data_IF_303018612714
#
_entry.id   IF_303018612714
#
_cell.length_a   1.000
_cell.length_b   1.000
_cell.length_c   1.000
_cell.angle_alpha   90.00
_cell.angle_beta   90.00
_cell.angle_gamma   90.00
#
_symmetry.space_group_name_H-M   'P 1'
#
loop_
_entity.id
_entity.type
_entity.pdbx_description
1 polymer ?
#
# COMPACT_ATOMS: atom_id res chain seq x y z
N UNK A 1 75.97 -84.23 -32.97
CA UNK A 1 76.99 -83.47 -33.12
C UNK A 1 76.48 -82.04 -32.86
N UNK A 2 77.00 -80.77 -32.04
CA UNK A 2 76.87 -79.66 -31.82
C UNK A 2 75.74 -79.50 -31.02
N UNK A 3 76.05 -78.83 -30.17
CA UNK A 3 75.79 -78.01 -28.98
C UNK A 3 75.69 -76.72 -29.30
N UNK A 4 74.75 -76.89 -28.79
CA UNK A 4 73.94 -74.73 -28.71
C UNK A 4 73.51 -74.38 -27.49
N UNK A 5 74.29 -73.32 -26.95
CA UNK A 5 73.97 -73.17 -25.38
C UNK A 5 72.94 -71.95 -25.63
N UNK A 6 71.71 -71.91 -24.76
CA UNK A 6 71.04 -70.44 -25.06
C UNK A 6 71.17 -70.28 -23.46
N UNK A 7 71.51 -69.16 -23.46
CA UNK A 7 71.71 -68.14 -22.27
C UNK A 7 70.02 -67.72 -22.29
N UNK A 8 69.72 -68.04 -20.50
CA UNK A 8 68.59 -66.82 -20.60
C UNK A 8 69.01 -65.94 -19.87
N UNK A 9 68.59 -64.64 -19.78
CA UNK A 9 68.11 -63.41 -19.11
C UNK A 9 67.16 -63.02 -18.63
N UNK A 10 67.27 -63.30 -16.95
CA UNK A 10 66.06 -62.88 -16.34
C UNK A 10 66.15 -61.10 -16.26
N UNK A 11 64.68 -61.13 -16.96
CA UNK A 11 64.84 -59.45 -16.65
C UNK A 11 64.33 -59.32 -15.32
N UNK A 12 64.59 -59.15 -14.38
CA UNK A 12 63.64 -58.52 -13.15
C UNK A 12 63.11 -56.81 -13.13
N UNK A 13 61.83 -57.22 -13.34
CA UNK A 13 60.74 -55.66 -13.74
C UNK A 13 60.59 -55.78 -11.72
N UNK A 14 61.55 -54.41 -11.30
CA UNK A 14 61.54 -53.57 -10.16
C UNK A 14 60.13 -52.59 -10.65
N UNK A 15 58.82 -53.93 -10.00
CA UNK A 15 57.50 -52.86 -9.07
C UNK A 15 57.86 -51.49 -8.59
N UNK A 16 58.16 -50.08 -8.90
CA UNK A 16 57.77 -48.92 -7.98
C UNK A 16 56.69 -48.97 -6.86
N UNK A 17 56.37 -48.71 -6.11
CA UNK A 17 54.63 -48.61 -5.26
C UNK A 17 54.43 -47.07 -6.21
N UNK A 18 53.24 -47.49 -6.52
CA UNK A 18 52.76 -46.24 -7.15
C UNK A 18 51.92 -45.39 -5.75
N UNK A 19 52.72 -44.55 -4.86
CA UNK A 19 52.02 -43.97 -4.23
C UNK A 19 50.88 -43.18 -5.09
N UNK A 20 49.66 -43.94 -5.00
CA UNK A 20 48.33 -42.88 -5.02
C UNK A 20 48.41 -41.99 -4.20
N UNK A 21 48.31 -40.65 -4.83
CA UNK A 21 48.32 -39.56 -4.34
C UNK A 21 46.77 -39.58 -4.12
N UNK A 22 46.74 -39.38 -2.76
CA UNK A 22 45.27 -39.13 -1.99
C UNK A 22 44.42 -37.61 -2.77
N UNK A 23 43.92 -37.91 -3.34
CA UNK A 23 43.63 -36.67 -4.75
C UNK A 23 42.39 -36.69 -3.46
N UNK A 24 42.42 -34.96 -3.03
CA UNK A 24 41.37 -34.30 -2.04
C UNK A 24 40.16 -34.06 -2.59
N UNK A 25 38.91 -34.94 -1.67
CA UNK A 25 38.04 -34.91 -2.78
C UNK A 25 37.38 -33.24 -3.03
N UNK A 26 37.06 -33.39 -4.07
CA UNK A 26 36.37 -31.82 -4.49
C UNK A 26 34.91 -31.47 -3.53
N UNK A 27 34.64 -30.69 -2.60
CA UNK A 27 33.57 -30.57 -2.24
C UNK A 27 32.86 -28.77 -3.01
N UNK A 28 31.28 -28.79 -3.24
CA UNK A 28 30.84 -27.71 -3.00
C UNK A 28 30.42 -27.37 -1.93
N UNK A 29 30.72 -25.94 -1.66
CA UNK A 29 30.31 -25.30 -0.34
C UNK A 29 29.49 -24.55 -0.63
N UNK A 30 28.81 -23.97 0.36
CA UNK A 30 27.86 -22.51 0.27
C UNK A 30 28.46 -22.15 1.93
N UNK A 31 28.30 -20.34 1.89
CA UNK A 31 28.61 -19.96 2.96
C UNK A 31 26.88 -19.40 3.92
N UNK A 32 27.04 -20.08 4.64
CA UNK A 32 25.47 -19.69 5.35
C UNK A 32 25.77 -18.29 6.23
N UNK A 33 24.28 -17.64 5.39
CA UNK A 33 24.64 -16.38 6.06
C UNK A 33 22.51 -16.56 6.84
N UNK A 34 23.07 -15.53 7.80
CA UNK A 34 21.18 -15.48 8.86
C UNK A 34 20.56 -13.70 8.37
N UNK A 35 21.01 -13.70 7.00
CA UNK A 35 20.41 -12.41 5.97
C UNK A 35 18.87 -12.79 6.19
N UNK A 36 18.30 -11.57 6.45
CA UNK A 36 16.70 -11.44 6.52
C UNK A 36 16.34 -12.11 5.40
N UNK A 37 15.20 -13.10 5.66
CA UNK A 37 13.86 -13.44 4.56
C UNK A 37 12.82 -12.08 4.29
N UNK A 38 13.43 -11.63 3.23
CA UNK A 38 12.33 -10.40 2.76
C UNK A 38 11.28 -11.15 2.22
N UNK A 39 9.97 -11.36 2.43
CA UNK A 39 8.88 -12.06 2.06
C UNK A 39 7.97 -10.98 0.95
N UNK A 40 7.92 -10.86 -0.46
CA UNK A 40 7.06 -9.50 -0.82
C UNK A 40 6.18 -10.41 -1.54
N UNK A 41 4.88 -9.62 -1.28
CA UNK A 41 3.78 -9.78 -1.83
C UNK A 41 2.99 -8.42 -2.76
N UNK A 42 2.80 -9.00 -3.75
CA UNK A 42 2.19 -7.75 -4.59
C UNK A 42 0.03 -8.27 -4.92
N UNK A 43 -0.55 -6.61 -4.74
CA UNK A 43 -2.49 -7.06 -4.72
C UNK A 43 -2.38 -6.00 -5.91
N UNK A 44 -3.29 -6.23 -6.49
CA UNK A 44 -4.02 -5.08 -7.40
C UNK A 44 -4.82 -4.26 -6.51
N UNK A 45 -4.50 -2.95 -6.66
CA UNK A 45 -5.14 -1.87 -5.72
C UNK A 45 -6.03 -1.01 -7.15
N UNK A 46 -6.84 0.09 -6.75
CA UNK A 46 -7.57 0.86 -7.84
C UNK A 46 -6.86 2.09 -7.03
N UNK A 47 -7.18 3.18 -7.75
CA UNK A 47 -6.82 4.27 -7.62
C UNK A 47 -8.00 4.59 -7.21
N UNK A 48 -8.49 5.63 -6.01
CA UNK A 48 -9.30 6.52 -5.30
C UNK A 48 -8.60 8.35 -5.25
N UNK A 49 -9.39 9.41 -5.10
CA UNK A 49 -9.53 10.90 -4.90
C UNK A 49 -9.69 10.37 -3.35
N UNK A 50 -9.02 11.08 -2.53
CA UNK A 50 -8.67 11.72 -1.08
C UNK A 50 -10.64 11.81 -0.73
N UNK A 51 -11.32 12.33 -1.33
CA UNK A 51 -12.33 12.55 -1.25
C UNK A 51 -12.95 12.70 -2.86
N UNK A 52 -14.37 12.15 -3.16
CA UNK A 52 -15.69 11.98 -4.19
C UNK A 52 -16.70 13.06 -3.56
N UNK A 53 -17.01 13.84 -4.03
CA UNK A 53 -18.20 14.71 -3.78
C UNK A 53 -19.34 14.71 -4.69
N UNK A 54 -20.26 14.60 -4.62
CA UNK A 54 -21.37 15.13 -5.78
C UNK A 54 -21.90 16.23 -5.14
N UNK A 55 -21.37 17.73 -5.73
CA UNK A 55 -22.07 18.70 -5.60
C UNK A 55 -23.44 19.52 -6.06
N UNK A 56 -24.22 19.50 -5.58
CA UNK A 56 -25.65 20.09 -5.45
C UNK A 56 -25.98 21.54 -5.08
N UNK A 57 -27.21 21.96 -6.16
CA UNK A 57 -27.58 23.34 -5.15
C UNK A 57 -28.76 22.79 -3.95
N UNK A 58 -28.43 23.76 -2.94
CA UNK A 58 -29.63 23.68 -1.63
C UNK A 58 -31.13 24.02 -2.21
N UNK A 59 -30.98 24.72 -2.97
CA UNK A 59 -32.44 25.37 -3.56
C UNK A 59 -32.79 25.08 -5.15
N UNK A 60 -33.64 25.00 -6.10
CA UNK A 60 -34.23 24.25 -7.06
C UNK A 60 -34.13 25.67 -7.90
N UNK A 61 -33.91 25.12 -9.40
CA UNK A 61 -33.84 26.65 -10.60
C UNK A 61 -33.19 26.29 -12.14
N UNK A 62 -33.70 26.80 -12.93
CA UNK A 62 -33.12 26.90 -13.89
C UNK A 62 -31.40 27.72 -13.96
N UNK A 63 -30.19 26.46 -14.58
CA UNK A 63 -29.22 26.81 -14.70
C UNK A 63 -28.95 28.07 -15.62
N UNK A 64 -28.09 28.60 -15.50
CA UNK A 64 -27.98 30.14 -16.77
C UNK A 64 -26.44 29.95 -16.95
N UNK A 65 -25.39 29.62 -16.20
CA UNK A 65 -24.21 29.64 -16.30
C UNK A 65 -23.08 28.33 -15.79
N UNK A 66 -22.53 27.99 -16.24
CA UNK A 66 -22.10 26.66 -16.45
C UNK A 66 -19.91 26.24 -16.54
N UNK A 67 -19.64 27.01 -15.87
CA UNK A 67 -17.80 27.52 -16.52
C UNK A 67 -16.91 26.62 -16.13
N UNK A 68 -17.23 25.57 -15.61
CA UNK A 68 -16.32 24.02 -15.54
C UNK A 68 -16.25 23.39 -16.63
N UNK A 69 -15.29 22.91 -16.46
CA UNK A 69 -14.80 21.73 -17.87
C UNK A 69 -14.39 20.59 -16.70
N UNK A 70 -15.20 19.57 -17.96
CA UNK A 70 -14.24 17.83 -16.89
C UNK A 70 -12.83 18.12 -17.43
N UNK A 71 -12.13 17.22 -16.22
CA UNK A 71 -10.92 16.87 -16.36
C UNK A 71 -9.94 18.00 -15.91
N UNK A 72 -10.69 19.25 -15.79
CA UNK A 72 -10.26 20.51 -15.28
C UNK A 72 -9.63 20.87 -13.75
N UNK A 73 -8.88 21.00 -13.16
CA UNK A 73 -8.67 21.58 -11.80
C UNK A 73 -10.07 22.88 -11.66
N UNK A 74 -10.38 22.91 -10.39
CA UNK A 74 -11.10 24.31 -9.83
C UNK A 74 -10.14 24.59 -8.60
N UNK A 75 -10.08 25.91 -8.01
CA UNK A 75 -9.83 25.90 -6.85
C UNK A 75 -11.14 26.47 -5.89
N UNK A 76 -10.92 26.33 -4.69
CA UNK A 76 -11.93 26.20 -3.29
C UNK A 76 -12.13 27.91 -3.54
N UNK A 77 -13.82 27.92 -3.57
CA UNK A 77 -14.68 28.63 -3.83
C UNK A 77 -14.71 29.32 -4.94
N UNK A 78 -14.15 28.67 -6.01
CA UNK A 78 -14.38 28.95 -7.41
C UNK A 78 -16.21 28.61 -8.00
N UNK A 79 -16.49 29.51 -8.87
CA UNK A 79 -17.95 29.49 -9.38
C UNK A 79 -17.87 27.94 -10.11
N UNK A 80 -18.64 26.91 -9.68
CA UNK A 80 -19.31 25.63 -10.40
C UNK A 80 -20.03 25.84 -10.79
N UNK A 81 -21.16 26.23 -10.90
CA UNK A 81 -22.79 26.64 -11.63
C UNK A 81 -23.68 28.07 -10.85
N UNK A 82 -24.52 28.64 -11.44
CA UNK A 82 -25.66 29.34 -11.37
C UNK A 82 -26.27 29.23 -11.75
N UNK A 83 -27.52 29.41 -10.86
CA UNK A 83 -29.04 29.16 -11.10
C UNK A 83 -29.27 30.56 -11.51
N UNK A 84 -30.92 30.96 -12.27
CA UNK A 84 -31.67 32.15 -12.26
C UNK A 84 -31.88 33.26 -10.91
N UNK A 85 -31.17 33.85 -10.73
CA UNK A 85 -31.19 34.21 -9.77
C UNK A 85 -32.57 35.59 -9.80
N UNK A 86 -32.59 35.56 -10.70
CA UNK A 86 -34.06 37.05 -10.95
C UNK A 86 -35.16 36.60 -9.37
N UNK A 87 -35.81 35.38 -9.48
CA UNK A 87 -36.87 34.81 -8.27
C UNK A 87 -36.40 35.21 -7.15
N UNK A 88 -35.07 34.99 -6.93
CA UNK A 88 -34.69 35.06 -5.95
C UNK A 88 -34.14 36.28 -5.20
N UNK A 89 -34.00 37.31 -6.27
CA UNK A 89 -33.70 38.31 -5.79
C UNK A 89 -35.02 39.29 -5.23
N UNK A 90 -35.85 38.68 -6.24
CA UNK A 90 -37.83 39.27 -6.15
C UNK A 90 -38.52 39.07 -4.86
N UNK A 91 -37.79 37.84 -4.11
CA UNK A 91 -38.46 37.46 -2.75
C UNK A 91 -37.43 38.24 -1.52
N UNK A 92 -36.18 38.49 -2.07
CA UNK A 92 -35.58 38.78 -0.83
C UNK A 92 -35.93 40.17 -0.99
N UNK A 93 -36.45 40.99 -2.18
CA UNK A 93 -36.85 42.62 -1.91
C UNK A 93 -38.01 42.46 -1.20
N UNK A 94 -39.33 41.18 -1.33
CA UNK A 94 -40.42 41.57 -1.05
C UNK A 94 -40.60 41.03 0.54
N UNK A 95 -39.22 40.91 1.29
CA UNK A 95 -39.19 40.39 2.66
C UNK A 95 -38.43 41.25 3.35
N UNK A 96 -37.59 41.88 3.00
CA UNK A 96 -37.08 43.44 3.28
C UNK A 96 -38.38 44.71 3.13
N UNK A 97 -39.17 44.54 2.69
CA UNK A 97 -39.80 45.90 2.11
C UNK A 97 -41.25 44.59 3.45
N UNK A 98 -41.51 43.95 3.64
CA UNK A 98 -42.33 43.45 4.68
C UNK A 98 -41.50 43.67 6.26
N UNK A 99 -39.84 43.49 6.11
CA UNK A 99 -39.59 43.71 7.79
C UNK A 99 -39.43 44.98 7.76
N UNK A 100 -39.47 45.90 6.50
CA UNK A 100 -39.56 47.80 7.30
C UNK A 100 -40.84 48.15 7.45
N UNK A 101 -41.95 47.45 6.52
CA UNK A 101 -43.05 47.94 7.02
C UNK A 101 -43.49 47.44 8.50
N UNK A 102 -43.20 46.20 8.66
CA UNK A 102 -43.11 45.55 10.53
C UNK A 102 -42.35 46.65 11.62
N UNK A 103 -41.45 46.93 11.36
CA UNK A 103 -40.46 47.61 12.28
C UNK A 103 -40.62 49.38 11.71
N UNK A 104 -41.70 49.74 10.98
CA UNK A 104 -42.24 51.11 11.13
C UNK A 104 -43.86 50.80 11.92
N UNK A 105 -44.09 49.58 11.98
CA UNK A 105 -45.41 49.68 12.70
C UNK A 105 -45.08 49.48 13.95
N UNK A 106 -43.79 48.79 14.80
CA UNK A 106 -43.54 48.35 16.02
C UNK A 106 -42.70 50.05 16.54
N UNK A 107 -42.14 51.06 15.45
CA UNK A 107 -41.66 51.89 16.34
C UNK A 107 -43.14 53.40 17.02
N UNK A 108 -44.10 53.02 15.43
CA UNK A 108 -45.03 53.61 16.03
C UNK A 108 -46.04 53.43 17.14
N UNK A 109 -46.01 52.12 17.33
CA UNK A 109 -46.73 51.51 18.67
C UNK A 109 -46.12 51.83 20.00
N UNK A 110 -44.67 51.60 19.41
CA UNK A 110 -43.71 51.88 20.89
C UNK A 110 -43.97 53.37 21.36
N UNK A 111 -43.66 54.40 20.13
CA UNK A 111 -44.33 55.52 20.48
C UNK A 111 -45.42 56.17 21.58
N UNK A 112 -46.41 54.95 21.09
CA UNK A 112 -48.07 55.33 21.54
C UNK A 112 -47.96 54.91 22.78
N UNK A 113 -47.27 53.90 23.47
CA UNK A 113 -47.44 53.14 24.46
C UNK A 113 -47.43 53.62 26.14
N UNK A 114 -48.39 53.50 26.77
CA UNK A 114 -49.01 54.16 28.15
C UNK A 114 -49.96 55.28 27.45
N UNK A 115 -50.43 55.60 26.55
CA UNK A 115 -51.04 56.56 26.20
C UNK A 115 -52.73 55.79 25.17
N UNK A 116 -52.60 54.89 24.18
CA UNK A 116 -53.73 54.83 23.32
C UNK A 116 -53.12 53.12 23.04
N UNK A 117 -51.93 52.72 23.08
CA UNK A 117 -51.72 51.52 22.93
C UNK A 117 -51.44 50.37 24.07
N UNK A 118 -51.37 49.30 24.16
CA UNK A 118 -51.43 48.33 25.00
C UNK A 118 -49.85 47.57 25.07
N UNK A 119 -49.51 47.55 25.89
CA UNK A 119 -48.59 46.06 26.11
C UNK A 119 -48.21 45.14 25.38
N UNK A 120 -48.96 44.48 25.19
CA UNK A 120 -49.33 43.25 24.52
C UNK A 120 -49.65 43.81 22.84
N UNK A 121 -49.48 44.76 22.70
CA UNK A 121 -49.61 45.20 20.92
C UNK A 121 -48.58 45.46 20.39
N UNK A 122 -47.40 46.24 21.63
CA UNK A 122 -46.45 46.32 21.27
C UNK A 122 -45.47 45.16 21.49
N UNK A 123 -45.87 43.76 22.02
CA UNK A 123 -44.85 42.72 22.00
C UNK A 123 -45.49 42.29 20.97
N UNK A 124 -46.80 41.89 20.25
CA UNK A 124 -47.27 41.36 18.76
C UNK A 124 -46.67 42.30 17.76
N UNK A 125 -46.34 43.25 17.93
CA UNK A 125 -45.34 44.20 16.83
C UNK A 125 -43.53 43.75 16.81
N UNK A 126 -43.67 43.40 18.11
CA UNK A 126 -42.31 43.34 18.53
C UNK A 126 -41.56 41.47 17.67
N UNK A 127 -42.64 40.47 17.92
CA UNK A 127 -42.87 39.43 17.53
C UNK A 127 -43.01 39.17 15.80
N UNK A 128 -43.67 40.13 15.47
CA UNK A 128 -43.93 40.36 13.75
C UNK A 128 -42.76 40.67 13.19
N UNK A 129 -41.98 41.75 13.77
CA UNK A 129 -40.59 42.29 13.58
C UNK A 129 -39.41 40.89 13.40
N UNK A 130 -39.59 40.40 14.19
CA UNK A 130 -38.70 38.74 14.36
C UNK A 130 -38.92 37.79 13.18
N UNK A 131 -40.19 37.66 12.70
CA UNK A 131 -41.10 36.78 11.57
C UNK A 131 -40.28 37.23 10.71
N UNK A 132 -40.70 38.62 10.24
CA UNK A 132 -40.60 39.16 9.45
C UNK A 132 -38.45 39.42 8.99
N UNK A 133 -38.05 39.85 10.16
CA UNK A 133 -36.46 38.99 10.15
C UNK A 133 -35.93 37.58 9.80
N UNK A 134 -36.88 36.82 9.96
CA UNK A 134 -36.36 35.38 9.92
C UNK A 134 -36.61 35.22 8.48
N UNK A 135 -38.06 36.17 7.72
CA UNK A 135 -38.38 35.83 6.18
C UNK A 135 -37.04 36.06 5.54
N UNK A 136 -36.52 37.58 5.73
CA UNK A 136 -35.45 37.88 5.21
C UNK A 136 -34.06 36.99 4.82
N UNK A 137 -34.00 36.59 6.49
CA UNK A 137 -32.81 35.55 6.22
C UNK A 137 -32.90 34.28 5.63
N UNK A 138 -34.04 33.95 5.53
CA UNK A 138 -34.40 32.57 4.64
C UNK A 138 -34.12 33.20 3.18
N UNK A 139 -34.64 34.48 2.78
CA UNK A 139 -34.41 34.72 1.11
C UNK A 139 -32.96 34.63 0.56
N UNK A 140 -32.14 35.19 1.60
CA UNK A 140 -30.88 35.51 1.79
C UNK A 140 -30.17 34.49 1.24
N UNK A 141 -30.67 33.01 2.29
CA UNK A 141 -29.93 32.24 2.32
C UNK A 141 -30.24 31.55 1.24
N UNK A 142 -31.73 31.56 0.66
CA UNK A 142 -31.97 30.91 -0.93
C UNK A 142 -31.31 31.76 -2.19
N UNK A 143 -30.76 33.12 -2.19
CA UNK A 143 -30.21 33.63 -2.85
C UNK A 143 -28.65 33.15 -2.87
N UNK A 144 -27.62 32.86 -1.91
CA UNK A 144 -26.60 32.51 -1.37
C UNK A 144 -26.55 31.00 -1.90
N UNK A 145 -27.75 30.28 -1.97
CA UNK A 145 -27.46 28.86 -2.14
C UNK A 145 -28.00 28.98 -3.96
N UNK A 146 -28.16 29.86 -4.40
CA UNK A 146 -28.74 29.28 -6.15
C UNK A 146 -27.20 29.89 -6.55
N UNK A 147 -25.74 29.89 -5.93
CA UNK A 147 -24.61 30.07 -6.63
C UNK A 147 -23.82 28.39 -6.04
N UNK A 148 -23.41 27.99 -7.04
CA UNK A 148 -22.74 26.65 -6.49
C UNK A 148 -21.33 26.89 -6.52
N UNK A 149 -20.81 26.85 -5.50
CA UNK A 149 -19.14 27.08 -5.33
C UNK A 149 -18.57 25.68 -5.20
N UNK A 150 -17.23 25.68 -5.17
CA UNK A 150 -16.32 24.47 -4.97
C UNK A 150 -16.08 24.42 -3.90
N UNK A 151 -16.29 23.60 -2.63
CA UNK A 151 -15.93 23.63 -1.14
C UNK A 151 -14.43 22.91 -1.14
N UNK A 152 -13.49 22.46 -1.73
CA UNK A 152 -12.16 22.68 -2.00
C UNK A 152 -11.23 22.93 -3.32
N UNK A 153 -10.08 23.07 -3.09
CA UNK A 153 -9.47 22.94 -4.67
C UNK A 153 -9.47 21.41 -5.42
N UNK A 154 -9.81 20.81 -6.44
CA UNK A 154 -10.26 19.99 -6.76
C UNK A 154 -10.38 19.60 -7.94
N UNK A 155 -10.87 18.22 -8.65
CA UNK A 155 -10.63 18.01 -10.45
C UNK A 155 -12.15 17.88 -10.44
N UNK A 156 -12.85 18.43 -11.28
CA UNK A 156 -14.18 17.75 -11.91
C UNK A 156 -13.92 16.73 -12.83
N UNK A 157 -14.87 15.80 -12.05
CA UNK A 157 -14.83 14.87 -12.51
C UNK A 157 -15.84 14.45 -13.64
N UNK A 158 -16.79 14.69 -13.14
CA UNK A 158 -18.33 14.75 -14.25
C UNK A 158 -19.25 15.83 -14.18
N UNK A 159 -19.97 16.40 -15.14
CA UNK A 159 -20.76 17.16 -15.29
C UNK A 159 -22.32 16.18 -15.31
N UNK A 160 -23.22 16.31 -14.62
CA UNK A 160 -24.36 15.35 -14.69
C UNK A 160 -25.29 16.36 -15.46
N UNK A 161 -25.40 17.50 -15.51
CA UNK A 161 -26.34 18.41 -15.86
C UNK A 161 -25.87 19.02 -16.83
N UNK A 162 -26.95 19.70 -17.78
CA UNK A 162 -25.81 20.74 -18.81
C UNK A 162 -26.78 21.91 -18.36
N UNK A 163 -26.13 23.11 -19.30
CA UNK A 163 -26.43 24.50 -19.02
C UNK A 163 -28.35 24.90 -19.58
N UNK A 164 -29.15 25.53 -18.80
CA UNK A 164 -30.45 25.85 -18.98
C UNK A 164 -31.28 24.74 -18.70
N UNK A 165 -31.23 23.55 -17.87
CA UNK A 165 -31.46 22.66 -17.85
C UNK A 165 -31.92 23.10 -16.64
N UNK A 166 -33.69 22.89 -15.55
CA UNK A 166 -34.17 22.99 -14.72
C UNK A 166 -33.35 21.73 -13.15
N UNK A 167 -33.34 22.47 -12.36
CA UNK A 167 -33.03 21.13 -11.14
C UNK A 167 -33.37 20.90 -9.96
N UNK A 168 -34.00 20.09 -9.28
CA UNK A 168 -34.18 20.50 -8.23
C UNK A 168 -33.38 20.43 -6.87
N UNK A 169 -33.52 21.12 -5.72
CA UNK A 169 -32.61 21.18 -4.62
C UNK A 169 -32.41 19.64 -4.68
N UNK A 170 -30.70 18.74 -4.28
CA UNK A 170 -30.27 18.10 -3.89
C UNK A 170 -29.53 17.12 -5.29
N UNK A 171 -30.17 17.86 -6.10
CA UNK A 171 -29.87 16.83 -7.74
C UNK A 171 -28.51 16.84 -8.00
N UNK A 172 -27.77 15.93 -7.78
CA UNK A 172 -26.33 16.24 -8.41
C UNK A 172 -25.95 16.74 -9.46
N UNK A 173 -25.52 18.08 -9.69
CA UNK A 173 -25.20 18.47 -10.99
C UNK A 173 -23.21 18.35 -11.23
N UNK A 174 -22.56 17.93 -10.49
CA UNK A 174 -20.95 17.88 -10.94
C UNK A 174 -20.52 17.08 -9.94
N UNK A 175 -19.64 16.10 -10.42
CA UNK A 175 -18.65 15.14 -9.31
C UNK A 175 -17.31 16.15 -9.62
N UNK A 176 -16.57 15.77 -8.48
CA UNK A 176 -15.11 16.72 -7.78
C UNK A 176 -14.67 15.80 -7.06
N UNK A 177 -13.64 15.79 -7.41
CA UNK A 177 -12.38 14.83 -6.75
C UNK A 177 -11.11 16.22 -5.90
N UNK A 178 -11.05 15.69 -4.75
CA UNK A 178 -9.97 16.21 -3.75
C UNK A 178 -8.37 15.32 -3.89
N UNK A 179 -7.98 15.75 -4.82
CA UNK A 179 -6.43 15.53 -5.72
C UNK A 179 -5.09 15.39 -4.58
N UNK A 180 -5.89 16.10 -3.63
CA UNK A 180 -4.43 16.63 -2.59
C UNK A 180 -3.60 15.39 -2.14
N UNK A 181 -4.41 14.02 -2.05
CA UNK A 181 -3.66 12.76 -1.92
C UNK A 181 -4.74 11.73 -2.19
N UNK A 182 -3.69 10.79 -2.97
CA UNK A 182 -4.29 9.38 -4.20
C UNK A 182 -4.22 8.67 -2.68
N UNK A 183 -5.32 7.70 -2.92
CA UNK A 183 -6.08 6.79 -1.88
C UNK A 183 -5.82 5.34 -3.01
N UNK A 184 -4.73 4.11 -2.68
CA UNK A 184 -5.13 2.99 -3.28
C UNK A 184 -5.94 1.92 -2.16
N UNK A 185 -6.93 1.82 -3.00
CA UNK A 185 -7.86 0.53 -2.25
C UNK A 185 -7.55 -0.63 -2.60
N UNK A 186 -7.15 -1.86 -2.06
CA UNK A 186 -6.12 -2.69 -1.59
C UNK A 186 -7.95 -3.58 -1.14
N UNK A 187 -7.99 -5.12 -1.80
CA UNK A 187 -8.77 -5.83 -0.82
C UNK A 187 -7.61 -7.21 -0.53
N UNK A 188 -7.61 -6.96 0.99
CA UNK A 188 -6.44 -7.75 1.24
C UNK A 188 -6.90 -9.36 2.12
N UNK A 189 -6.67 -10.39 1.84
CA UNK A 189 -7.15 -11.55 2.23
C UNK A 189 -7.11 -11.65 3.91
N UNK A 190 -8.18 -12.06 4.74
CA UNK A 190 -7.72 -11.92 6.13
C UNK A 190 -6.91 -12.66 6.68
N UNK A 191 -6.08 -13.87 6.10
CA UNK A 191 -5.00 -14.24 6.63
C UNK A 191 -3.77 -13.90 6.67
N UNK A 192 -3.75 -13.05 5.52
CA UNK A 192 -2.38 -11.76 5.73
C UNK A 192 -3.03 -10.78 6.34
N UNK A 193 -3.69 -10.15 6.64
CA UNK A 193 -4.24 -9.07 7.26
C UNK A 193 -3.74 -9.27 8.32
N UNK A 194 -4.05 -10.32 9.62
CA UNK A 194 -4.24 -10.85 10.35
C UNK A 194 -2.44 -10.85 10.86
N UNK A 195 -1.97 -11.59 10.07
CA UNK A 195 -0.17 -11.31 10.08
C UNK A 195 1.05 -10.43 10.18
N UNK A 196 0.07 -9.56 9.13
CA UNK A 196 0.25 -7.83 8.92
C UNK A 196 0.49 -7.21 10.09
N UNK A 197 -0.37 -7.09 11.32
CA UNK A 197 -0.47 -7.05 12.67
C UNK A 197 0.81 -7.03 13.67
N UNK A 198 1.59 -8.46 13.27
CA UNK A 198 1.95 -9.01 13.96
C UNK A 198 3.87 -8.54 13.99
N UNK A 199 3.95 -7.89 12.53
CA UNK A 199 4.90 -7.64 11.94
C UNK A 199 5.00 -5.92 12.08
N UNK A 200 6.19 -5.30 12.48
CA UNK A 200 6.32 -4.07 12.73
C UNK A 200 6.91 -3.52 11.40
N UNK A 201 7.45 -4.26 10.71
CA UNK A 201 8.74 -3.68 10.07
C UNK A 201 8.23 -3.99 8.17
N UNK A 202 7.21 -3.96 7.89
CA UNK A 202 6.15 -3.64 6.57
C UNK A 202 6.50 -2.65 6.26
N UNK A 203 7.55 -2.76 4.69
CA UNK A 203 7.28 -1.69 3.72
C UNK A 203 6.17 -2.27 2.84
N UNK A 204 5.57 -0.61 2.68
CA UNK A 204 4.00 -0.75 0.94
C UNK A 204 4.24 -0.12 0.26
N UNK A 205 4.68 -0.42 -0.86
CA UNK A 205 4.61 0.60 -1.47
C UNK A 205 3.87 0.57 -2.83
N UNK A 206 3.51 1.19 -3.85
CA UNK A 206 2.60 1.46 -5.16
C UNK A 206 3.71 1.68 -6.05
N UNK A 207 3.22 0.89 -7.20
CA UNK A 207 3.79 0.67 -8.56
C UNK A 207 2.74 1.23 -9.80
N UNK A 208 2.90 1.93 -10.58
CA UNK A 208 1.93 2.19 -11.34
C UNK A 208 2.32 1.57 -12.88
N UNK A 209 1.44 0.95 -13.24
CA UNK A 209 1.62 0.47 -15.09
C UNK A 209 2.73 0.99 -15.92
N UNK A 210 2.43 2.80 -15.84
CA UNK A 210 3.51 3.55 -16.70
C UNK A 210 4.45 3.85 -16.28
N UNK A 211 4.86 3.24 -15.01
CA UNK A 211 6.46 3.58 -14.15
C UNK A 211 7.24 2.64 -13.53
N UNK A 212 8.26 2.19 -13.68
CA UNK A 212 8.74 1.19 -12.73
C UNK A 212 9.40 2.08 -11.44
N UNK A 213 8.95 2.80 -11.27
CA UNK A 213 8.93 3.43 -10.14
C UNK A 213 8.40 3.15 -8.48
N UNK A 214 8.53 3.02 -7.57
CA UNK A 214 7.76 2.26 -6.64
C UNK A 214 7.71 3.86 -5.02
N UNK A 215 6.51 4.35 -5.09
CA UNK A 215 6.22 5.20 -4.29
C UNK A 215 6.13 4.67 -3.15
N UNK A 216 6.12 5.19 -1.51
CA UNK A 216 6.24 4.70 -0.71
C UNK A 216 4.65 4.94 0.06
N UNK A 217 4.14 4.15 0.65
CA UNK A 217 2.37 4.35 0.57
C UNK A 217 2.26 4.35 2.29
N UNK A 218 1.10 4.80 2.69
CA UNK A 218 0.67 4.90 4.34
C UNK A 218 -0.48 4.20 4.50
N UNK A 219 -0.49 3.24 5.66
CA UNK A 219 -2.08 2.89 5.85
C UNK A 219 -2.63 4.22 6.31
N UNK A 220 -4.32 4.23 5.46
CA UNK A 220 -4.99 5.80 6.15
C UNK A 220 -6.19 4.93 6.82
N UNK A 221 -6.71 3.65 6.05
CA UNK A 221 -8.05 3.22 6.63
C UNK A 221 -8.45 1.91 6.58
N UNK A 222 -9.09 0.84 7.07
CA UNK A 222 -9.55 -0.34 6.99
C UNK A 222 -10.53 -0.53 7.00
N UNK A 223 -11.35 -1.09 6.34
CA UNK A 223 -13.12 -1.62 6.42
C UNK A 223 -12.95 -3.09 7.95
N UNK A 224 -13.77 -2.41 8.71
CA UNK A 224 -13.78 -3.28 10.11
C UNK A 224 -14.73 -4.61 9.40
N UNK A 225 -15.44 -5.07 8.83
CA UNK A 225 -15.91 -5.47 7.90
C UNK A 225 -15.23 -6.56 6.82
N UNK A 226 -15.86 -7.81 6.62
CA UNK A 226 -15.12 -8.38 5.55
C UNK A 226 -15.95 -8.37 4.76
N UNK A 227 -15.44 -8.56 3.22
CA UNK A 227 -16.34 -8.42 2.07
C UNK A 227 -17.14 -9.68 2.48
N UNK A 228 -18.51 -10.15 1.44
CA UNK A 228 -19.06 -11.11 1.67
C UNK A 228 -18.55 -12.18 0.47
N UNK A 229 -17.91 -11.37 -0.27
CA UNK A 229 -17.57 -12.46 -1.37
C UNK A 229 -15.75 -12.06 -1.26
N UNK A 230 -15.06 -13.42 -1.14
CA UNK A 230 -13.79 -13.51 -0.97
C UNK A 230 -13.09 -13.26 0.67
N UNK A 231 -13.97 -13.20 1.52
CA UNK A 231 -13.22 -13.26 2.93
C UNK A 231 -12.07 -12.20 2.85
N UNK A 232 -11.55 -10.79 2.30
CA UNK A 232 -11.02 -9.65 2.67
C UNK A 232 -11.43 -8.94 2.82
N UNK A 233 -10.34 -8.17 3.63
CA UNK A 233 -10.53 -6.51 3.96
C UNK A 233 -10.49 -5.57 3.47
N UNK A 234 -11.31 -4.76 2.78
CA UNK A 234 -10.67 -3.12 1.94
C UNK A 234 -9.64 -2.76 2.90
N UNK A 235 -8.29 -2.39 2.65
CA UNK A 235 -7.26 -1.40 3.16
C UNK A 235 -7.25 -0.05 1.91
N UNK A 236 -7.48 0.98 2.60
CA UNK A 236 -6.95 2.59 2.09
C UNK A 236 -5.65 2.55 2.28
N UNK A 237 -4.35 2.77 1.07
CA UNK A 237 -3.20 3.59 1.64
C UNK A 237 -2.97 4.79 0.83
N UNK A 238 -2.50 6.07 1.57
CA UNK A 238 -2.31 7.33 1.31
C UNK A 238 -1.06 7.08 0.70
N UNK A 239 -0.79 8.41 -0.38
CA UNK A 239 0.18 8.65 -0.67
C UNK A 239 0.09 10.32 -1.17
N UNK A 240 1.32 10.98 -1.03
CA UNK A 240 1.35 11.96 -2.37
C UNK A 240 1.40 12.24 -3.49
N UNK A 241 0.55 12.22 -4.72
CA UNK A 241 0.58 12.92 -5.87
C UNK A 241 1.65 12.92 -6.70
N UNK A 242 2.36 11.96 -7.22
CA UNK A 242 3.47 11.67 -7.82
C UNK A 242 4.05 12.74 -9.19
N UNK A 243 5.34 13.40 -8.83
CA UNK A 243 5.41 14.66 -9.86
C UNK A 243 5.83 13.92 -11.19
N UNK A 244 4.96 14.97 -11.74
CA UNK A 244 5.11 14.55 -13.82
C UNK A 244 4.21 13.44 -13.69
N UNK A 245 3.64 12.42 -12.85
CA UNK A 245 2.80 11.67 -13.74
C UNK A 245 1.39 12.06 -13.15
N UNK A 246 0.03 11.44 -14.36
CA UNK A 246 -0.88 11.89 -13.85
C UNK A 246 -1.67 10.98 -13.65
N UNK A 247 -2.07 10.43 -12.48
CA UNK A 247 -2.68 9.27 -12.30
C UNK A 247 -4.18 9.47 -11.71
N UNK A 248 -5.32 9.21 -11.94
CA UNK A 248 -6.59 9.94 -12.28
C UNK A 248 -7.44 8.63 -11.24
N UNK A 249 -8.27 8.71 -10.62
CA UNK A 249 -9.17 7.67 -9.79
C UNK A 249 -9.64 7.14 -11.12
N UNK A 250 -9.97 5.59 -10.42
CA UNK A 250 -9.91 4.62 -11.52
C UNK A 250 -9.53 3.80 -11.89
N UNK A 251 -7.94 4.52 -11.65
CA UNK A 251 -6.70 4.08 -12.06
C UNK A 251 -5.79 2.78 -11.94
N UNK A 252 -5.49 1.66 -12.32
CA UNK A 252 -4.91 0.81 -11.78
C UNK A 252 -3.99 0.78 -10.71
N UNK A 253 -3.11 0.09 -9.60
CA UNK A 253 -1.96 0.13 -9.27
C UNK A 253 -1.71 -0.69 -8.67
N UNK A 254 -0.40 -1.24 -8.14
CA UNK A 254 -0.13 -2.58 -8.01
C UNK A 254 0.50 -2.39 -6.54
N UNK A 255 0.13 -2.55 -5.79
CA UNK A 255 0.64 -2.70 -3.95
C UNK A 255 1.42 -3.63 -3.71
N UNK A 256 2.91 -3.22 -3.45
CA UNK A 256 3.88 -4.40 -3.00
C UNK A 256 4.25 -4.51 -1.89
N UNK A 257 4.02 -5.15 -0.92
CA UNK A 257 3.99 -5.44 0.49
C UNK A 257 5.20 -5.85 0.87
N UNK A 258 6.57 -5.25 1.62
CA UNK A 258 7.64 -6.52 1.85
C UNK A 258 7.74 -6.37 3.61
N UNK A 259 7.69 -7.66 3.87
CA UNK A 259 7.71 -8.17 4.87
C UNK A 259 8.90 -8.85 5.41
N UNK A 260 9.97 -7.80 5.98
CA UNK A 260 10.93 -8.44 7.23
C UNK A 260 10.72 -9.66 7.79
N UNK A 261 11.09 -11.19 7.63
CA UNK A 261 10.55 -12.32 8.74
C UNK A 261 11.46 -11.83 9.85
N UNK A 262 11.79 -11.88 11.36
CA UNK A 262 12.31 -11.77 11.93
C UNK A 262 12.90 -13.17 12.30
N UNK A 263 14.63 -13.21 12.11
CA UNK A 263 15.61 -14.07 11.32
C UNK A 263 16.17 -14.84 13.11
N UNK A 264 15.31 -16.21 13.02
CA UNK A 264 15.88 -17.00 13.70
C UNK A 264 16.42 -18.51 12.78
N UNK A 265 17.76 -18.42 12.42
CA UNK A 265 18.37 -19.34 11.72
C UNK A 265 18.67 -19.19 10.34
N UNK A 266 19.48 -20.34 9.69
CA UNK A 266 19.98 -19.99 8.45
C UNK A 266 19.15 -20.68 7.60
N UNK A 267 19.17 -20.48 6.36
CA UNK A 267 18.01 -21.30 5.81
C UNK A 267 19.20 -22.47 4.59
N UNK A 268 19.22 -23.57 4.80
CA UNK A 268 20.18 -24.54 3.64
C UNK A 268 18.79 -25.28 3.08
N UNK A 269 19.82 -25.62 2.19
CA UNK A 269 19.10 -27.14 1.33
C UNK A 269 19.43 -28.26 1.77
N UNK A 270 18.19 -29.04 2.23
CA UNK A 270 18.23 -29.97 3.33
C UNK A 270 19.18 -31.45 2.34
N UNK A 271 20.27 -31.48 1.05
CA UNK A 271 20.92 -31.68 0.97
C UNK A 271 22.23 -31.52 1.36
N UNK A 272 22.78 -30.82 2.41
CA UNK A 272 23.70 -30.56 3.01
C UNK A 272 23.41 -30.90 4.60
N UNK A 273 22.14 -31.13 4.88
CA UNK A 273 22.08 -31.78 6.22
C UNK A 273 22.82 -33.27 6.12
N UNK A 274 22.99 -33.75 6.73
CA UNK A 274 24.29 -34.85 7.38
C UNK A 274 23.45 -35.64 8.70
N UNK A 275 22.89 -36.68 8.25
CA UNK A 275 22.59 -37.59 9.68
C UNK A 275 24.30 -37.92 10.50
N UNK A 276 24.12 -38.14 11.90
CA UNK A 276 24.67 -39.09 12.73
C UNK A 276 24.70 -40.76 13.01
N UNK A 277 25.31 -41.35 13.03
CA UNK A 277 25.14 -42.51 13.41
C UNK A 277 24.18 -42.78 14.49
N UNK A 278 23.54 -41.33 15.06
CA UNK A 278 22.67 -41.81 16.46
C UNK A 278 21.35 -41.28 15.48
N UNK A 279 21.14 -40.40 14.41
CA UNK A 279 20.45 -40.16 13.95
C UNK A 279 19.80 -38.39 14.12
N UNK A 280 21.08 -38.16 14.70
CA UNK A 280 20.87 -36.67 14.94
C UNK A 280 21.35 -35.56 13.65
N UNK A 281 20.49 -34.77 13.82
CA UNK A 281 20.74 -34.36 12.17
C UNK A 281 22.11 -33.03 12.90
N UNK A 282 23.21 -32.83 11.55
CA UNK A 282 24.32 -32.18 10.96
C UNK A 282 24.90 -31.48 9.88
N UNK A 283 25.79 -31.08 9.79
CA UNK A 283 26.37 -30.31 8.43
C UNK A 283 27.58 -30.35 8.45
N UNK A 284 28.43 -30.79 7.64
CA UNK A 284 29.86 -30.97 7.30
C UNK A 284 30.42 -29.75 7.06
N UNK A 285 30.53 -28.90 8.69
CA UNK A 285 31.60 -27.63 8.33
C UNK A 285 33.17 -27.65 7.60
N UNK A 286 33.15 -26.84 6.94
CA UNK A 286 34.80 -26.77 5.98
C UNK A 286 35.26 -25.77 6.71
N UNK A 287 36.77 -26.03 7.35
CA UNK A 287 37.86 -25.12 7.89
C UNK A 287 38.69 -25.44 6.89
N UNK A 288 39.05 -23.97 6.45
CA UNK A 288 39.77 -23.84 5.67
C UNK A 288 40.94 -24.15 6.24
N UNK A 289 42.18 -24.24 5.85
CA UNK A 289 43.68 -24.20 5.63
C UNK A 289 43.96 -23.33 5.06
N UNK A 290 44.24 -23.35 3.82
CA UNK A 290 43.99 -22.56 3.11
C UNK A 290 43.44 -21.72 1.76
N UNK A 291 43.36 -21.00 0.93
CA UNK A 291 42.72 -20.96 -0.54
C UNK A 291 41.69 -21.59 -0.74
N UNK A 292 42.69 -23.10 -0.88
CA UNK A 292 41.85 -23.77 -2.06
C UNK A 292 41.40 -25.38 -0.96
N UNK A 293 42.06 -25.28 0.03
CA UNK A 293 41.88 -26.87 0.95
C UNK A 293 41.81 -26.74 2.19
N UNK A 294 40.96 -27.39 2.47
CA UNK A 294 40.02 -27.54 4.49
C UNK A 294 40.02 -28.44 4.74
N UNK A 295 39.84 -28.69 6.09
CA UNK A 295 39.19 -30.27 6.95
C UNK A 295 37.83 -30.07 6.53
N UNK A 296 36.68 -31.12 6.88
CA UNK A 296 35.27 -30.83 6.84
C UNK A 296 35.40 -31.74 8.05
N UNK A 297 34.26 -30.53 8.97
CA UNK A 297 33.81 -31.01 10.75
C UNK A 297 32.64 -31.36 10.61
N UNK A 298 32.13 -32.13 11.03
CA UNK A 298 30.79 -32.42 11.18
C UNK A 298 30.48 -31.94 12.26
N UNK A 299 29.80 -31.29 12.49
CA UNK A 299 28.62 -29.85 13.36
C UNK A 299 27.58 -30.28 13.80
N UNK A 300 26.83 -30.60 14.61
CA UNK A 300 25.27 -30.84 14.89
C UNK A 300 24.55 -29.69 15.08
N UNK A 301 23.45 -29.71 14.59
CA UNK A 301 22.55 -28.37 14.30
C UNK A 301 21.05 -28.95 14.62
N UNK A 302 20.17 -27.61 15.50
CA UNK A 302 19.18 -27.73 15.18
C UNK A 302 18.44 -27.35 14.19
N UNK A 303 17.36 -27.92 13.57
CA UNK A 303 16.64 -27.50 12.35
C UNK A 303 15.58 -27.36 12.79
N UNK A 304 14.59 -26.82 11.43
CA UNK A 304 13.23 -26.73 11.21
C UNK A 304 12.89 -26.55 10.08
N UNK A 305 11.42 -27.44 9.47
CA UNK A 305 11.49 -27.90 8.33
C UNK A 305 10.51 -26.05 7.69
N UNK A 306 11.10 -25.62 6.50
CA UNK A 306 10.59 -24.62 5.68
C UNK A 306 9.87 -25.34 4.81
N UNK A 307 8.42 -24.48 4.39
CA UNK A 307 7.75 -24.75 3.47
C UNK A 307 7.94 -25.13 1.88
N UNK A 308 9.52 -24.46 1.90
CA UNK A 308 10.38 -24.76 0.21
C UNK A 308 10.93 -25.96 0.43
N UNK A 309 11.06 -26.80 1.13
CA UNK A 309 11.46 -28.22 1.55
C UNK A 309 13.38 -27.74 2.15
N UNK A 310 13.30 -26.68 1.96
CA UNK A 310 14.93 -26.68 2.86
C UNK A 310 15.06 -26.63 4.17
N UNK A 311 16.10 -26.32 5.05
CA UNK A 311 16.03 -26.76 6.16
C UNK A 311 16.46 -25.50 7.38
N UNK A 312 15.70 -25.16 8.05
CA UNK A 312 16.62 -24.02 8.54
C UNK A 312 17.02 -24.03 10.12
N UNK A 313 17.89 -23.85 9.97
CA UNK A 313 19.09 -24.05 11.11
C UNK A 313 19.24 -23.20 12.12
N UNK A 314 18.43 -23.32 13.69
CA UNK A 314 18.40 -22.38 14.89
C UNK A 314 19.56 -22.60 15.40
N UNK A 315 20.50 -23.25 15.63
CA UNK A 315 21.38 -23.77 16.31
C UNK A 315 22.66 -24.77 15.81
N UNK A 316 23.81 -24.40 15.96
CA UNK A 316 24.90 -24.61 15.72
C UNK A 316 25.98 -24.18 14.46
N UNK A 317 25.92 -23.15 14.09
CA UNK A 317 26.85 -22.42 13.24
C UNK A 317 26.72 -20.80 13.58
N UNK A 318 27.53 -20.10 12.79
CA UNK A 318 28.23 -18.95 12.65
C UNK A 318 27.76 -18.17 11.40
N UNK A 319 27.95 -17.00 11.68
CA UNK A 319 27.56 -16.46 10.81
C UNK A 319 28.60 -16.31 9.50
N UNK A 320 28.35 -16.86 8.35
CA UNK A 320 29.82 -17.09 7.67
C UNK A 320 30.71 -18.58 7.25
N UNK A 321 30.43 -19.14 8.15
CA UNK A 321 30.72 -20.29 8.13
C UNK A 321 30.19 -21.14 6.74
N UNK A 322 31.67 -21.94 6.39
CA UNK A 322 31.24 -22.93 5.42
C UNK A 322 30.76 -23.96 5.70
N UNK A 323 29.74 -24.51 4.82
CA UNK A 323 29.33 -26.07 4.68
C UNK A 323 29.45 -26.30 3.27
N UNK A 324 29.32 -27.80 3.11
CA UNK A 324 29.29 -28.53 2.15
C UNK A 324 27.80 -28.87 1.81
N UNK A 325 27.87 -28.07 0.60
CA UNK A 325 25.95 -28.12 0.40
C UNK A 325 25.30 -29.36 -0.28
N UNK A 326 26.11 -30.12 -0.73
CA UNK A 326 25.51 -31.82 -1.48
C UNK A 326 26.87 -32.81 -1.06
N UNK A 327 26.76 -33.61 -0.58
CA UNK A 327 27.47 -35.13 -0.67
C UNK A 327 28.23 -35.07 0.56
N UNK A 328 28.21 -34.19 1.47
CA UNK A 328 28.56 -34.40 3.18
C UNK A 328 28.43 -35.71 3.20
N UNK A 329 27.10 -36.49 3.50
CA UNK A 329 27.10 -38.33 3.86
C UNK A 329 28.24 -38.66 3.23
N UNK A 330 29.55 -38.84 2.32
CA UNK A 330 29.97 -39.14 1.79
C UNK A 330 31.26 -38.98 2.54
N UNK A 331 31.61 -38.25 3.55
CA UNK A 331 32.57 -37.67 3.35
C UNK A 331 32.96 -37.71 5.63
N UNK A 332 34.23 -38.13 5.93
CA UNK A 332 34.58 -38.64 7.20
C UNK A 332 34.91 -37.26 8.02
N UNK A 333 33.95 -37.35 9.24
CA UNK A 333 34.90 -36.17 9.89
C UNK A 333 36.44 -35.81 10.29
N UNK A 334 36.79 -35.09 10.04
CA UNK A 334 37.94 -34.72 9.82
C UNK A 334 38.64 -35.00 8.85
N UNK A 335 38.00 -35.08 7.23
CA UNK A 335 38.83 -35.48 6.02
C UNK A 335 39.07 -33.77 5.63
N UNK A 336 40.24 -34.33 5.01
CA UNK A 336 40.56 -33.26 4.27
C UNK A 336 39.97 -32.87 2.92
N UNK A 337 39.88 -31.95 2.47
CA UNK A 337 38.91 -31.93 1.12
C UNK A 337 39.07 -30.31 0.27
N UNK A 338 38.94 -30.67 -1.23
CA UNK A 338 39.40 -29.27 -1.55
C UNK A 338 38.08 -28.28 -2.14
N UNK A 339 38.09 -27.05 -2.37
CA UNK A 339 37.07 -26.42 -2.75
C UNK A 339 36.68 -26.98 -4.34
N UNK A 340 35.59 -26.90 -4.52
CA UNK A 340 35.08 -27.29 -6.06
C UNK A 340 35.09 -25.81 -6.78
N UNK A 341 36.18 -25.85 -7.42
CA UNK A 341 36.10 -24.71 -8.64
C UNK A 341 35.60 -24.52 -9.73
N UNK A 342 34.32 -25.37 -10.15
CA UNK A 342 33.92 -25.63 -11.39
C UNK A 342 34.81 -26.53 -12.31
N UNK A 343 33.98 -26.99 -13.23
CA UNK A 343 34.52 -27.69 -14.47
C UNK A 343 35.55 -26.91 -15.48
N UNK A 344 36.69 -27.20 -15.34
CA UNK A 344 37.48 -25.81 -15.75
C UNK A 344 37.23 -26.47 -17.27
N UNK A 345 36.84 -25.04 -18.04
CA UNK A 345 36.86 -25.11 -19.44
C UNK A 345 38.66 -25.44 -20.12
#
# INVERSE_FOLDING_TARGET
MKIVNVVGVILAICAAPVFASDALKPVKLMTVSSEPVILERQFIGRVAARQSVDLAFQVGGQIIEFPVIEGNMVAEGDMIAKLDQEQFEIQLEQALLQQEQAERTLDRMSKLLGNTVSEASVDDAETQVGLTGAAVRSAEWSLEHATLLAPFDGLISSRNVETFSTVAAGTPVVRIHDMSELRIEVDVPEILFQRSAENRENSVMARFPISDEEYPLMIREFDAETSTVGQTFRASFGMEPPEGLMVLPGSSATVIVRATLPHTGMVVPTTALVMSDQGDPGVMRFDATNATDGMVVWTPVQIEPTQTGDARITEGLEDGDEIVMAGGGALENGQMARRFAGFGN
#
